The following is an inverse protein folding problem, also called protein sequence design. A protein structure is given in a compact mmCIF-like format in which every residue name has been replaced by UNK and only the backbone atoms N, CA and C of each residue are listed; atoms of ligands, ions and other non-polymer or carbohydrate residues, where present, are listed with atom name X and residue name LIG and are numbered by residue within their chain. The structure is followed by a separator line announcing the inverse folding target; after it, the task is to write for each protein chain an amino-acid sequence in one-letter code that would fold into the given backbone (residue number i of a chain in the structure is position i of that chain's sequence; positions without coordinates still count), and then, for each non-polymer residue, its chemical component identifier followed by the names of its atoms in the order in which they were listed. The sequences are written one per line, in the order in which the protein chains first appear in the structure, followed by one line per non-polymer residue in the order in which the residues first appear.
data_IF_677807367471
#
_entry.id   IF_677807367471
#
_cell.length_a   1.000
_cell.length_b   1.000
_cell.length_c   1.000
_cell.angle_alpha   90.00
_cell.angle_beta   90.00
_cell.angle_gamma   90.00
#
_symmetry.space_group_name_H-M   'P 1'
#
loop_
_entity.id
_entity.type
_entity.pdbx_description
1 polymer ?
#
# COMPACT_ATOMS: atom_id res chain seq x y z
N UNK A 1 -8.98 -4.49 -21.03
CA UNK A 1 -7.46 -4.65 -20.89
C UNK A 1 -6.63 -5.90 -20.17
N UNK A 2 -6.67 -6.56 -21.19
CA UNK A 2 -6.60 -8.48 -21.30
C UNK A 2 -5.27 -8.33 -20.45
N UNK A 3 -4.81 -9.10 -19.22
CA UNK A 3 -3.75 -9.20 -18.26
C UNK A 3 -3.72 -10.47 -18.95
N UNK A 4 -2.33 -10.59 -19.62
CA UNK A 4 -1.80 -11.48 -20.19
C UNK A 4 -1.62 -13.00 -19.50
N UNK A 5 -1.30 -13.96 -20.12
CA UNK A 5 -1.24 -15.17 -19.07
C UNK A 5 -0.28 -15.50 -17.88
N UNK A 6 0.93 -13.97 -17.94
CA UNK A 6 1.85 -14.22 -17.38
C UNK A 6 2.13 -13.11 -16.85
N UNK A 7 1.09 -11.68 -16.84
CA UNK A 7 1.69 -10.60 -16.26
C UNK A 7 1.68 -10.25 -14.56
N UNK A 8 1.12 -11.40 -13.95
CA UNK A 8 1.31 -11.29 -12.53
C UNK A 8 1.30 -11.97 -11.27
N UNK A 9 2.54 -11.82 -10.74
CA UNK A 9 3.63 -12.95 -9.92
C UNK A 9 3.16 -12.34 -8.59
N UNK A 10 2.85 -13.90 -7.37
CA UNK A 10 3.26 -13.57 -6.15
C UNK A 10 3.86 -12.91 -5.50
N UNK A 11 3.91 -12.13 -4.32
CA UNK A 11 4.80 -11.31 -4.10
C UNK A 11 4.78 -11.38 -2.33
N UNK A 12 6.01 -11.55 -1.42
CA UNK A 12 5.46 -11.50 -0.12
C UNK A 12 6.72 -10.50 0.20
N UNK A 13 6.26 -9.50 1.39
CA UNK A 13 6.64 -8.49 1.80
C UNK A 13 6.54 -8.36 3.71
N UNK A 14 6.41 -9.73 4.27
CA UNK A 14 6.23 -10.17 5.62
C UNK A 14 7.40 -10.03 5.77
N UNK A 15 9.00 -9.64 5.31
CA UNK A 15 10.51 -10.01 5.56
C UNK A 15 10.68 -8.19 5.60
N UNK A 16 11.96 -8.23 5.98
CA UNK A 16 12.73 -7.20 5.95
C UNK A 16 13.01 -6.50 4.18
N UNK A 17 13.30 -7.75 3.57
CA UNK A 17 13.12 -7.41 1.87
C UNK A 17 12.51 -8.00 1.43
N UNK A 18 11.32 -7.61 0.23
CA UNK A 18 10.23 -7.95 -0.44
C UNK A 18 11.15 -9.03 -1.46
N UNK A 19 10.27 -10.25 -1.65
CA UNK A 19 10.77 -11.75 -2.40
C UNK A 19 9.31 -11.68 -3.60
N UNK A 20 9.94 -12.39 -4.60
CA UNK A 20 8.95 -13.09 -5.51
C UNK A 20 8.79 -14.24 -5.24
N UNK A 21 7.22 -15.02 -4.93
CA UNK A 21 7.14 -15.97 -4.30
C UNK A 21 7.16 -17.19 -5.93
N UNK A 22 8.60 -18.02 -5.84
CA UNK A 22 8.38 -18.51 -6.62
C UNK A 22 7.86 -20.05 -6.77
N UNK A 23 7.58 -20.87 -5.30
CA UNK A 23 7.46 -21.83 -5.77
C UNK A 23 5.50 -21.61 -5.82
N UNK A 24 5.47 -22.62 -6.86
CA UNK A 24 3.77 -22.84 -7.50
C UNK A 24 2.77 -22.83 -6.96
N UNK A 25 2.99 -23.58 -5.72
CA UNK A 25 1.92 -24.40 -4.81
C UNK A 25 1.73 -23.05 -3.63
N UNK A 26 2.66 -22.67 -3.15
CA UNK A 26 2.97 -21.13 -2.42
C UNK A 26 1.85 -19.93 -3.21
N UNK A 27 2.15 -19.91 -4.44
CA UNK A 27 1.74 -18.92 -5.34
C UNK A 27 0.71 -19.14 -5.09
N UNK A 28 -0.05 -20.58 -5.42
CA UNK A 28 -1.31 -20.86 -5.61
C UNK A 28 -2.12 -20.27 -4.44
N UNK A 29 -1.41 -20.75 -3.39
CA UNK A 29 -2.31 -20.38 -2.31
C UNK A 29 -2.25 -19.01 -1.69
N UNK A 30 -1.46 -17.87 -2.06
CA UNK A 30 -1.12 -16.84 -1.67
C UNK A 30 -2.57 -15.80 -2.67
N UNK A 31 -2.68 -16.51 -4.14
CA UNK A 31 -3.53 -15.91 -4.66
C UNK A 31 -5.20 -15.97 -3.99
N UNK A 32 -5.51 -17.22 -3.99
CA UNK A 32 -6.51 -18.02 -3.35
C UNK A 32 -6.71 -16.97 -1.45
N UNK A 33 -5.92 -16.79 -1.23
CA UNK A 33 -5.57 -16.25 0.23
C UNK A 33 -6.26 -15.10 0.18
N UNK A 34 -5.63 -13.90 -1.03
CA UNK A 34 -5.96 -12.29 -1.35
C UNK A 34 -6.91 -12.29 -1.53
N UNK A 35 -7.71 -13.23 -2.58
CA UNK A 35 -8.83 -13.15 -2.82
C UNK A 35 -10.07 -12.99 -1.82
N UNK A 36 -9.72 -14.33 -1.16
CA UNK A 36 -10.72 -14.29 0.11
C UNK A 36 -10.90 -13.08 1.42
N UNK A 37 -9.64 -12.43 1.08
CA UNK A 37 -9.40 -11.29 1.89
C UNK A 37 -10.19 -10.04 1.53
N UNK A 38 -9.78 -9.57 0.14
CA UNK A 38 -10.25 -9.02 -0.68
C UNK A 38 -12.47 -9.18 -0.66
N UNK A 39 -12.53 -9.88 -0.94
CA UNK A 39 -14.18 -10.60 -0.74
C UNK A 39 -14.74 -10.16 1.19
N UNK A 40 -13.53 -10.44 1.95
CA UNK A 40 -13.97 -10.36 3.05
C UNK A 40 -14.26 -8.73 3.50
N UNK A 41 -13.01 -7.67 3.49
CA UNK A 41 -12.78 -6.44 3.16
C UNK A 41 -13.76 -5.48 2.40
N UNK A 42 -14.15 -6.08 0.92
CA UNK A 42 -15.86 -5.38 0.70
C UNK A 42 -16.65 -5.81 1.19
N UNK A 43 -17.00 -6.65 1.62
CA UNK A 43 -18.36 -6.84 2.52
C UNK A 43 -18.96 -6.11 3.68
N UNK A 44 -17.14 -5.86 4.52
CA UNK A 44 -17.15 -4.58 5.27
C UNK A 44 -17.70 -3.17 4.54
N UNK A 45 -17.17 -2.70 3.21
CA UNK A 45 -16.83 -1.58 2.78
C UNK A 45 -18.36 -0.81 1.98
N UNK A 46 -19.46 -1.98 2.45
CA UNK A 46 -20.66 -1.64 1.87
C UNK A 46 -21.54 -1.01 2.96
N UNK A 47 -21.26 -0.61 4.58
CA UNK A 47 -21.72 0.08 5.26
C UNK A 47 -21.63 1.79 5.56
N UNK A 48 -20.24 1.99 5.40
CA UNK A 48 -20.15 3.48 5.66
C UNK A 48 -18.75 4.42 5.27
N UNK A 49 -18.92 5.27 4.48
CA UNK A 49 -17.81 6.11 4.11
C UNK A 49 -17.80 6.86 2.73
N UNK A 50 -18.67 7.94 3.03
CA UNK A 50 -18.62 8.79 1.85
C UNK A 50 -17.10 9.42 1.76
N UNK A 51 -16.79 8.87 0.20
CA UNK A 51 -15.81 9.93 0.23
C UNK A 51 -15.57 11.18 0.65
N UNK A 52 -14.77 12.33 1.01
CA UNK A 52 -14.52 13.61 1.20
C UNK A 52 -13.86 13.47 -0.49
N UNK A 53 -14.48 14.06 -1.82
CA UNK A 53 -14.10 14.78 -2.59
C UNK A 53 -13.53 15.52 -2.69
N UNK A 54 -11.91 15.21 -2.68
CA UNK A 54 -11.02 16.08 -2.53
C UNK A 54 -11.09 17.47 -3.69
N UNK A 55 -11.39 18.69 -3.04
CA UNK A 55 -11.55 19.83 -4.26
C UNK A 55 -10.37 19.70 -4.76
N UNK A 56 -10.55 19.61 -6.27
CA UNK A 56 -9.13 20.05 -7.72
C UNK A 56 -9.07 21.49 -6.85
N UNK A 57 -8.26 22.00 -6.18
CA UNK A 57 -7.43 23.52 -5.91
C UNK A 57 -6.12 23.40 -6.44
N UNK A 58 -5.65 24.11 -7.15
CA UNK A 58 -4.12 24.68 -7.77
C UNK A 58 -3.10 24.24 -6.57
N UNK A 59 -2.17 23.51 -7.70
CA UNK A 59 -1.19 22.65 -7.84
C UNK A 59 0.27 23.44 -6.73
N UNK A 60 -0.24 24.74 -6.59
CA UNK A 60 0.52 26.03 -5.84
C UNK A 60 0.58 25.69 -3.94
N UNK A 61 -1.02 25.76 -3.75
CA UNK A 61 -1.32 25.76 -2.74
C UNK A 61 -1.56 24.60 -1.84
N UNK A 62 -1.51 23.36 -2.84
CA UNK A 62 -1.32 22.07 -1.90
C UNK A 62 0.39 21.92 -1.62
N UNK A 63 1.04 21.68 -2.52
CA UNK A 63 2.20 22.07 -2.05
C UNK A 63 2.67 22.91 -0.13
N UNK A 64 2.39 23.42 0.03
CA UNK A 64 2.06 24.21 1.12
C UNK A 64 1.04 23.12 2.43
N UNK A 65 0.18 22.46 2.22
CA UNK A 65 -0.92 22.00 2.85
C UNK A 65 -0.26 20.53 3.17
N UNK A 66 1.01 19.98 1.79
CA UNK A 66 1.37 18.62 2.52
C UNK A 66 2.45 18.92 2.93
N UNK A 67 3.14 19.91 3.42
CA UNK A 67 3.94 20.80 4.27
C UNK A 67 4.07 20.23 6.01
N UNK A 68 2.62 20.64 6.28
CA UNK A 68 2.56 20.81 7.61
C UNK A 68 1.63 19.28 7.84
N UNK A 69 1.76 18.49 7.11
CA UNK A 69 1.06 16.94 7.08
C UNK A 69 1.65 16.30 7.97
N UNK A 70 1.67 15.35 9.19
CA UNK A 70 2.03 15.00 10.39
C UNK A 70 2.96 13.46 9.83
N UNK A 71 2.35 12.98 7.88
CA UNK A 71 3.31 12.13 7.50
C UNK A 71 4.66 12.58 6.71
N UNK A 72 4.49 13.83 7.05
CA UNK A 72 5.45 14.77 5.96
C UNK A 72 6.85 15.19 6.98
N UNK A 73 7.87 14.40 6.55
CA UNK A 73 9.16 14.40 6.90
C UNK A 73 9.87 15.55 6.06
N UNK A 74 10.40 16.97 6.16
CA UNK A 74 11.06 17.63 5.93
C UNK A 74 12.61 17.27 6.17
N UNK A 75 14.06 17.49 5.58
CA UNK A 75 15.06 17.56 5.91
C UNK A 75 15.72 16.40 6.70
N UNK A 76 15.09 15.31 6.61
CA UNK A 76 15.44 13.47 7.41
C UNK A 76 16.74 13.17 6.05
N UNK A 77 17.71 12.46 6.59
CA UNK A 77 18.53 11.97 6.00
C UNK A 77 17.93 10.63 5.26
N UNK A 78 18.53 9.79 4.17
CA UNK A 78 18.19 8.48 4.12
C UNK A 78 17.81 7.37 5.00
N UNK A 79 18.94 7.24 5.88
CA UNK A 79 19.30 6.47 7.21
C UNK A 79 18.43 7.02 8.08
N UNK A 80 18.33 7.94 8.46
CA UNK A 80 16.98 8.39 9.00
C UNK A 80 16.02 8.05 9.01
N UNK A 81 15.59 7.85 7.72
CA UNK A 81 14.28 7.74 6.76
C UNK A 81 13.92 6.34 7.07
N UNK A 82 14.96 5.58 6.56
CA UNK A 82 14.93 3.57 6.89
C UNK A 82 15.10 3.42 8.51
N UNK A 83 15.95 4.44 9.19
CA UNK A 83 14.93 3.95 10.90
C UNK A 83 13.88 4.06 11.08
N UNK A 84 13.17 5.23 10.76
CA UNK A 84 12.40 5.80 10.83
C UNK A 84 10.85 4.54 10.55
N UNK A 85 11.00 4.08 9.17
CA UNK A 85 10.41 3.14 8.62
C UNK A 85 10.12 2.20 9.48
N UNK A 86 11.70 0.97 9.93
CA UNK A 86 11.86 0.30 10.70
C UNK A 86 11.30 0.26 12.11
N UNK A 87 11.42 1.50 12.65
CA UNK A 87 10.53 1.34 13.91
C UNK A 87 9.30 1.13 14.18
N UNK A 88 8.43 1.97 13.04
CA UNK A 88 7.57 1.94 13.07
C UNK A 88 6.64 0.31 12.67
N UNK A 89 7.30 -0.17 11.47
CA UNK A 89 6.95 -1.60 11.46
C UNK A 89 5.80 -1.01 10.06
N UNK A 90 5.22 -2.13 9.48
CA UNK A 90 4.31 -2.09 8.08
C UNK A 90 3.25 -1.91 8.69
N UNK A 91 2.94 -0.60 8.37
CA UNK A 91 1.35 -0.34 8.78
C UNK A 91 1.26 -0.18 7.48
N UNK A 92 -0.24 -1.07 6.94
CA UNK A 92 -1.07 -0.89 6.03
C UNK A 92 -1.92 0.18 6.24
N UNK A 93 -2.21 1.19 5.71
CA UNK A 93 -2.99 2.40 6.26
C UNK A 93 -4.63 1.88 5.53
#
# INVERSE_FOLDING_TARGET
RSVSENSLVAMDFSGEKSRVIDNPTEALSVAVEEGLAWRKKGCLRLGNHGSPSAPSQSSAVNMALHRSQPWFHHRISRDEAQRLIIRQGPVDG
#
